data_IF_732938035182
#
_entry.id   IF_732938035182
#
_cell.length_a   1.000
_cell.length_b   1.000
_cell.length_c   1.000
_cell.angle_alpha   90.00
_cell.angle_beta   90.00
_cell.angle_gamma   90.00
#
_symmetry.space_group_name_H-M   'P 1'
#
loop_
_entity.id
_entity.type
_entity.pdbx_description
1 polymer ?
#
# COMPACT_ATOMS: atom_id res chain seq x y z
N UNK A 1 -4.61 13.49 4.67
CA UNK A 1 -5.78 13.11 4.22
C UNK A 1 -5.72 12.62 2.97
N UNK A 2 -5.80 11.78 2.72
CA UNK A 2 -6.03 10.86 1.03
C UNK A 2 -7.23 11.19 0.79
N UNK A 3 -6.54 11.71 -0.85
CA UNK A 3 -7.45 12.13 -2.15
C UNK A 3 -8.83 10.81 -1.93
N UNK A 4 -9.72 11.79 -2.01
CA UNK A 4 -11.24 11.18 -1.95
C UNK A 4 -11.05 10.26 -3.24
N UNK A 5 -11.23 8.71 -3.12
CA UNK A 5 -11.36 8.04 -4.88
C UNK A 5 -12.42 8.54 -6.20
N UNK A 6 -11.38 8.74 -7.18
CA UNK A 6 -12.16 9.47 -8.58
C UNK A 6 -13.24 9.42 -8.65
N UNK A 7 -14.10 9.32 -9.13
CA UNK A 7 -15.54 9.24 -9.62
C UNK A 7 -15.78 8.41 -10.56
N UNK A 8 -16.01 7.14 -9.94
CA UNK A 8 -15.79 5.40 -11.11
C UNK A 8 -15.06 5.01 -10.64
N UNK A 9 -13.91 5.19 -9.80
CA UNK A 9 -13.58 3.68 -8.79
C UNK A 9 -14.19 3.22 -7.93
N UNK A 10 -13.26 1.47 -8.55
CA UNK A 10 -14.52 0.72 -7.51
C UNK A 10 -13.47 -0.17 -7.12
N UNK A 11 -13.17 -0.55 -5.76
CA UNK A 11 -12.12 -1.41 -5.29
C UNK A 11 -12.31 -2.82 -6.08
N UNK A 12 -11.02 -3.25 -6.39
CA UNK A 12 -10.91 -3.88 -7.49
C UNK A 12 -9.64 -5.13 -7.20
N UNK A 13 -10.25 -5.18 -5.90
CA UNK A 13 -8.81 -6.58 -4.72
C UNK A 13 -9.14 -7.36 -5.57
N UNK A 14 -9.74 -8.01 -6.58
CA UNK A 14 -9.55 -9.53 -7.11
C UNK A 14 -8.20 -9.45 -8.19
N UNK A 15 -7.83 -8.53 -8.51
CA UNK A 15 -6.88 -8.27 -9.25
C UNK A 15 -5.15 -8.34 -8.76
N UNK A 16 -5.33 -8.20 -7.89
CA UNK A 16 -4.30 -8.67 -6.69
C UNK A 16 -4.15 -10.27 -6.77
N UNK A 17 -5.03 -10.78 -6.79
CA UNK A 17 -5.52 -12.29 -7.19
C UNK A 17 -5.14 -13.08 -8.63
N UNK A 18 -4.96 -11.91 -9.20
CA UNK A 18 -4.56 -12.72 -10.79
C UNK A 18 -3.61 -13.35 -10.86
N UNK A 19 -4.03 -14.01 -11.60
CA UNK A 19 -2.73 -15.45 -11.94
C UNK A 19 -1.19 -14.83 -12.54
N UNK A 20 -1.71 -13.24 -13.09
CA UNK A 20 -0.24 -12.24 -13.08
C UNK A 20 0.35 -12.06 -12.71
N UNK A 21 -0.07 -11.99 -11.13
CA UNK A 21 0.57 -11.56 -9.96
C UNK A 21 1.95 -12.71 -9.70
N UNK A 22 2.82 -12.56 -9.51
CA UNK A 22 3.73 -13.24 -8.88
C UNK A 22 3.19 -13.64 -7.89
N UNK A 23 3.51 -14.83 -7.17
CA UNK A 23 3.24 -15.80 -5.75
C UNK A 23 3.60 -15.01 -4.53
N UNK A 24 4.62 -14.18 -4.65
CA UNK A 24 5.11 -13.24 -3.51
C UNK A 24 5.08 -12.07 -3.41
N UNK A 25 4.12 -11.21 -4.38
CA UNK A 25 3.82 -10.24 -4.22
C UNK A 25 2.41 -10.92 -3.94
N UNK A 26 1.27 -11.75 -4.35
CA UNK A 26 -0.02 -12.29 -4.19
C UNK A 26 0.28 -12.48 -2.26
N UNK A 27 1.17 -13.00 -1.95
CA UNK A 27 1.07 -13.16 -0.20
C UNK A 27 1.26 -11.66 0.25
N UNK A 28 2.04 -10.73 -0.13
CA UNK A 28 2.43 -9.89 0.65
C UNK A 28 1.01 -8.90 0.25
N UNK A 29 0.25 -9.10 -0.60
CA UNK A 29 -1.13 -8.35 -0.86
C UNK A 29 -2.11 -8.70 -0.27
N UNK A 30 -1.83 -10.08 0.17
CA UNK A 30 -2.89 -10.66 1.31
C UNK A 30 -3.00 -10.43 2.46
N UNK A 31 -1.49 -10.53 2.65
CA UNK A 31 -1.08 -9.86 4.35
C UNK A 31 -1.52 -8.50 4.59
N UNK A 32 -1.58 -7.28 3.77
CA UNK A 32 -1.89 -6.30 3.58
C UNK A 32 -3.17 -6.05 3.81
N UNK A 33 -3.81 -6.97 2.99
CA UNK A 33 -5.53 -6.59 3.35
C UNK A 33 -5.68 -7.32 4.38
N UNK A 34 -5.59 -8.12 4.78
CA UNK A 34 -6.05 -9.10 6.33
C UNK A 34 -5.12 -8.40 7.54
N UNK A 35 -4.71 -7.19 7.12
CA UNK A 35 -3.64 -7.07 8.82
C UNK A 35 -2.69 -8.00 9.28
N UNK A 36 -2.25 -8.94 8.09
CA UNK A 36 -1.75 -9.99 9.13
C UNK A 36 -0.06 -9.60 8.93
N UNK A 37 0.45 -8.25 8.92
CA UNK A 37 1.69 -7.77 9.34
C UNK A 37 2.07 -7.11 10.52
N UNK A 38 3.38 -7.93 11.01
CA UNK A 38 3.76 -7.83 11.88
C UNK A 38 4.33 -5.96 12.49
N UNK A 39 3.09 -5.09 12.73
CA UNK A 39 3.48 -4.07 13.12
C UNK A 39 3.83 -3.80 14.20
N UNK A 40 4.59 -2.68 15.09
CA UNK A 40 4.84 -2.34 16.09
C UNK A 40 3.64 -2.51 17.09
N UNK A 41 2.86 -1.84 16.79
CA UNK A 41 1.15 -2.16 17.39
C UNK A 41 0.69 -3.35 17.50
N UNK A 42 0.82 -4.20 16.61
CA UNK A 42 0.60 -5.69 16.61
C UNK A 42 1.64 -6.87 17.42
N UNK A 43 3.01 -6.43 17.17
CA UNK A 43 4.27 -6.95 18.49
C UNK A 43 3.96 -6.73 19.93
N UNK A 44 3.55 -5.34 19.84
CA UNK A 44 3.69 -4.81 21.17
C UNK A 44 2.23 -5.49 22.18
N UNK A 45 1.09 -6.63 21.37
CA UNK A 45 0.32 -7.42 22.24
C UNK A 45 0.89 -8.12 23.11
N UNK A 46 2.33 -8.71 22.43
CA UNK A 46 2.82 -10.32 22.84
C UNK A 46 4.13 -9.91 23.11
N UNK A 47 4.58 -8.89 23.55
CA UNK A 47 6.05 -8.15 23.89
C UNK A 47 6.22 -6.81 24.24
N UNK A 48 7.41 -6.65 25.50
CA UNK A 48 7.21 -5.57 25.66
C UNK A 48 7.71 -3.98 24.44
N UNK A 49 7.71 -4.16 23.29
CA UNK A 49 8.36 -3.75 22.35
C UNK A 49 7.42 -2.37 22.08
N UNK A 50 8.40 -1.48 21.88
CA UNK A 50 7.75 0.25 21.79
C UNK A 50 6.14 -0.01 20.80
N UNK A 51 5.23 0.29 20.53
CA UNK A 51 4.52 0.44 19.42
C UNK A 51 4.63 1.64 17.95
N UNK A 52 5.56 2.34 18.65
CA UNK A 52 6.38 3.62 17.86
C UNK A 52 7.27 2.76 16.69
N UNK A 53 7.38 3.86 15.24
CA UNK A 53 8.28 3.07 14.59
C UNK A 53 9.45 4.19 14.77
N UNK A 54 10.39 3.08 14.41
CA UNK A 54 12.15 3.14 14.63
C UNK A 54 12.42 4.29 13.66
N UNK A 55 11.93 4.72 12.88
CA UNK A 55 12.94 5.77 11.51
C UNK A 55 12.29 7.50 11.94
N UNK A 56 10.19 7.38 12.89
CA UNK A 56 9.81 8.81 13.02
C UNK A 56 9.12 8.78 14.11
N UNK A 57 8.93 7.75 15.12
CA UNK A 57 8.44 8.25 16.41
C UNK A 57 7.30 7.92 16.36
N UNK A 58 6.76 7.93 15.36
CA UNK A 58 4.67 7.99 15.21
C UNK A 58 4.55 6.61 15.77
N UNK A 59 3.36 6.31 16.01
CA UNK A 59 2.91 4.98 16.16
C UNK A 59 2.57 4.06 15.02
N UNK A 60 3.05 3.07 15.08
CA UNK A 60 3.61 2.15 13.97
C UNK A 60 2.47 1.18 13.44
N UNK A 61 1.47 1.55 12.72
CA UNK A 61 0.01 1.24 11.98
C UNK A 61 0.86 0.68 10.87
N UNK A 62 -0.64 -0.32 10.05
CA UNK A 62 -0.29 -0.53 8.57
C UNK A 62 -0.12 0.61 7.82
N UNK A 63 -1.16 1.75 8.12
CA UNK A 63 -1.03 2.85 7.35
C UNK A 63 0.23 3.16 7.16
N UNK A 64 0.88 3.92 8.66
CA UNK A 64 2.01 4.03 8.75
C UNK A 64 3.17 3.96 8.37
N UNK A 65 3.32 2.25 8.04
CA UNK A 65 4.63 1.09 7.59
C UNK A 65 4.58 1.86 6.34
N UNK A 66 3.52 1.76 5.26
CA UNK A 66 3.28 1.91 3.71
C UNK A 66 2.96 2.97 3.47
N UNK A 67 2.46 4.29 3.93
CA UNK A 67 2.30 5.63 3.63
C UNK A 67 1.96 6.52 3.95
N UNK A 68 2.27 6.61 5.24
CA UNK A 68 2.42 7.98 6.03
C UNK A 68 4.02 8.23 6.98
N UNK A 69 4.62 7.01 7.10
CA UNK A 69 6.20 7.31 7.38
C UNK A 69 6.43 8.21 6.52
N UNK A 70 7.56 9.55 7.50
CA UNK A 70 8.04 10.59 7.07
C UNK A 70 9.24 9.86 6.40
N UNK A 71 9.42 8.73 6.67
CA UNK A 71 11.22 7.72 5.66
C UNK A 71 10.82 8.10 4.23
N UNK A 72 9.25 7.85 3.95
CA UNK A 72 8.68 7.19 2.48
C UNK A 72 8.86 8.60 1.84
N UNK A 73 8.31 9.61 2.37
CA UNK A 73 8.16 10.73 1.83
C UNK A 73 8.69 11.30 0.61
N UNK A 74 10.30 11.06 0.54
CA UNK A 74 10.90 11.20 -0.81
C UNK A 74 10.99 10.46 -1.65
N UNK A 75 10.59 9.00 -1.84
CA UNK A 75 10.31 8.10 -2.33
C UNK A 75 8.82 8.21 -3.08
N UNK A 76 7.99 8.30 -2.28
CA UNK A 76 6.20 8.85 -2.62
C UNK A 76 6.48 10.28 -3.58
N UNK A 77 7.84 10.67 -3.55
CA UNK A 77 7.35 12.00 -4.09
C UNK A 77 8.01 11.75 -5.70
N UNK A 78 9.34 11.54 -5.57
CA UNK A 78 9.76 10.54 -6.93
C UNK A 78 8.70 9.98 -7.45
N UNK A 79 7.98 8.95 -6.71
CA UNK A 79 7.56 8.15 -7.64
C UNK A 79 6.00 8.93 -8.30
N UNK A 80 5.72 9.59 -7.73
CA UNK A 80 4.54 10.56 -8.42
C UNK A 80 4.89 11.58 -9.51
N UNK A 81 6.22 12.26 -9.08
CA UNK A 81 6.82 12.70 -10.62
C UNK A 81 7.01 11.73 -11.70
N UNK A 82 7.41 10.55 -11.68
CA UNK A 82 7.88 10.12 -12.40
C UNK A 82 6.19 9.66 -13.19
N UNK A 83 5.40 8.94 -12.42
CA UNK A 83 3.97 8.36 -12.94
C UNK A 83 3.34 10.04 -13.90
N UNK A 84 3.58 11.06 -12.80
CA UNK A 84 2.79 12.34 -13.65
C UNK A 84 3.21 12.16 -15.55
N UNK A 85 4.75 11.87 -15.52
CA UNK A 85 5.45 12.26 -16.68
C UNK A 85 4.46 11.46 -17.57
N UNK A 86 4.32 10.06 -17.18
CA UNK A 86 3.38 9.06 -18.28
C UNK A 86 2.18 9.52 -17.86
N UNK A 87 1.47 10.45 -17.49
CA UNK A 87 -0.01 10.85 -17.34
C UNK A 87 -0.82 9.84 -16.81
N UNK A 88 0.06 9.18 -15.63
CA UNK A 88 -0.46 7.94 -14.59
C UNK A 88 -0.77 9.06 -12.88
N UNK A 89 -1.84 8.93 -12.78
CA UNK A 89 -1.84 9.54 -11.07
C UNK A 89 -1.62 7.92 -10.12
N UNK A 90 -0.83 8.99 -9.64
CA UNK A 90 -0.69 8.26 -7.99
C UNK A 90 -2.09 8.53 -6.97
N UNK A 91 -2.28 7.15 -6.43
CA UNK A 91 -3.11 7.49 -5.35
C UNK A 91 -3.10 6.65 -4.39
N UNK A 92 -2.74 6.52 -2.90
CA UNK A 92 -3.00 5.54 -2.00
C UNK A 92 -3.78 4.59 -2.34
N UNK A 93 -4.28 4.72 -2.50
CA UNK A 93 -5.91 3.91 -2.60
C UNK A 93 -5.44 3.02 -4.20
N UNK A 94 -4.48 3.40 -5.44
CA UNK A 94 -4.18 2.64 -6.09
C UNK A 94 -2.92 1.70 -5.82
N UNK A 95 -2.48 2.04 -4.62
CA UNK A 95 -0.93 0.99 -4.35
C UNK A 95 -1.65 -0.31 -3.74
N UNK A 96 -3.17 -0.12 -3.44
CA UNK A 96 -3.33 -1.07 -2.63
C UNK A 96 -4.77 -1.59 -3.47
N UNK A 97 -4.94 -0.94 -4.84
CA UNK A 97 -6.40 -1.18 -5.28
C UNK A 97 -5.80 -1.81 -7.16
N UNK A 98 -4.14 -1.26 -7.44
CA UNK A 98 -3.62 -1.82 -8.66
C UNK A 98 -4.70 -1.42 -9.64
N UNK A 99 -4.23 -0.63 -10.53
CA UNK A 99 -5.42 -0.54 -12.25
C UNK A 99 -5.55 -1.80 -12.50
N UNK A 100 -7.30 -2.03 -13.52
CA UNK A 100 -7.05 -2.94 -14.49
C UNK A 100 -6.22 -3.27 -15.08
N UNK A 101 -5.30 -4.40 -14.81
CA UNK A 101 -4.13 -4.77 -16.28
C UNK A 101 -5.46 -5.18 -16.73
N UNK A 102 -6.14 -4.05 -18.12
CA UNK A 102 -6.21 -4.44 -19.53
C UNK A 102 -5.52 -5.47 -20.44
N UNK A 103 -5.25 -6.99 -20.21
CA UNK A 103 -5.08 -7.91 -20.70
C UNK A 103 -5.92 -7.81 -22.06
N UNK A 104 -5.58 -8.50 -23.28
CA UNK A 104 -6.42 -8.33 -24.53
C UNK A 104 -7.47 -9.38 -23.78
N UNK A 105 -8.63 -9.15 -24.29
CA UNK A 105 -9.64 -10.30 -24.20
C UNK A 105 -9.81 -11.34 -24.77
N UNK A 106 -9.27 -12.49 -24.57
CA UNK A 106 -9.65 -13.70 -24.76
C UNK A 106 -11.03 -14.02 -25.45
#
# INVERSE_FOLDING_TARGET
DLLPPLEGEKPQWAILYSSLVPRPAGDVSWRLLHGAVSTGVYLGRFTPIPDTCPFCGVRETLAHIYLECARLQPLFRLLLDILLRFWLHFSPHLLIYALPICGPTK
#
